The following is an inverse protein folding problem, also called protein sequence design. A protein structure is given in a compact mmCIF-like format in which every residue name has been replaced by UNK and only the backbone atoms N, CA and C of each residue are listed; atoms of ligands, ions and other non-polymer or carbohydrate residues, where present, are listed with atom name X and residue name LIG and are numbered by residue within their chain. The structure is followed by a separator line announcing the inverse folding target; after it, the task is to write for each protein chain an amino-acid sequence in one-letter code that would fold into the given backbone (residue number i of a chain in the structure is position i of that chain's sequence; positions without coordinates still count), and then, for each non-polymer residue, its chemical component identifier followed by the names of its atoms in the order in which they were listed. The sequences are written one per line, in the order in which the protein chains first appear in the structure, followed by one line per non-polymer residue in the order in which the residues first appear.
data_IF_771150046117
#
_entry.id   IF_771150046117
#
_cell.length_a   1.000
_cell.length_b   1.000
_cell.length_c   1.000
_cell.angle_alpha   90.00
_cell.angle_beta   90.00
_cell.angle_gamma   90.00
#
_symmetry.space_group_name_H-M   'P 1'
#
loop_
_entity.id
_entity.type
_entity.pdbx_description
1 polymer ?
#
# COMPACT_ATOMS: atom_id res chain seq x y z
N UNK A 1 18.06 3.79 -20.12
CA UNK A 1 17.80 5.51 -19.57
C UNK A 1 16.45 6.15 -20.32
N UNK A 2 15.98 5.73 -21.08
CA UNK A 2 14.90 6.61 -22.00
C UNK A 2 13.71 6.86 -20.66
N UNK A 3 12.75 5.99 -19.88
CA UNK A 3 12.05 6.04 -19.07
C UNK A 3 12.32 7.04 -17.64
N UNK A 4 13.75 7.01 -17.25
CA UNK A 4 13.81 8.24 -15.89
C UNK A 4 13.80 9.93 -16.98
N UNK A 5 14.59 9.69 -18.42
CA UNK A 5 14.49 11.04 -18.82
C UNK A 5 13.16 11.89 -18.85
N UNK A 6 12.01 10.79 -19.73
CA UNK A 6 10.56 10.88 -20.27
C UNK A 6 10.28 11.57 -18.76
N UNK A 7 10.05 10.66 -17.37
CA UNK A 7 9.75 11.28 -15.96
C UNK A 7 10.52 12.64 -15.60
N UNK A 8 11.58 12.97 -15.94
CA UNK A 8 12.43 13.82 -15.61
C UNK A 8 12.06 15.07 -16.25
N UNK A 9 11.90 15.23 -17.65
CA UNK A 9 12.06 16.23 -18.87
C UNK A 9 10.29 16.14 -18.94
N UNK A 10 9.43 15.35 -19.16
CA UNK A 10 7.83 15.35 -19.37
C UNK A 10 7.06 15.33 -18.58
N UNK A 11 7.38 15.14 -17.49
CA UNK A 11 6.45 15.09 -16.11
C UNK A 11 5.49 13.78 -16.23
N UNK A 12 6.14 13.08 -16.95
CA UNK A 12 4.90 11.68 -17.46
C UNK A 12 5.03 11.12 -15.87
N UNK A 13 3.15 10.61 -15.77
CA UNK A 13 2.74 10.01 -14.10
C UNK A 13 1.59 9.33 -14.69
N UNK A 14 1.73 8.85 -16.13
CA UNK A 14 0.98 7.60 -16.66
C UNK A 14 0.55 6.37 -15.60
N UNK A 15 1.02 6.11 -14.53
CA UNK A 15 2.00 4.70 -14.25
C UNK A 15 1.17 4.43 -12.59
N UNK A 16 0.56 3.37 -11.90
CA UNK A 16 0.01 3.51 -10.60
C UNK A 16 1.78 3.10 -9.81
N UNK A 17 2.16 1.92 -10.39
CA UNK A 17 3.29 1.15 -9.19
C UNK A 17 4.55 0.98 -10.22
N UNK A 18 5.49 1.87 -9.63
CA UNK A 18 7.17 1.94 -10.09
C UNK A 18 7.82 0.23 -8.95
N UNK A 19 8.55 -0.20 -9.37
CA UNK A 19 9.16 -1.72 -9.42
C UNK A 19 10.40 -1.21 -10.35
N UNK A 20 11.31 -1.05 -9.20
CA UNK A 20 13.37 -1.22 -9.22
C UNK A 20 13.30 -2.49 -8.85
N UNK A 21 14.82 -3.04 -10.09
CA UNK A 21 15.98 -3.41 -9.22
C UNK A 21 16.90 -2.74 -8.32
N UNK A 22 17.40 -3.29 -7.45
CA UNK A 22 17.98 -2.27 -6.89
C UNK A 22 19.29 -1.92 -7.39
N UNK A 23 20.20 -2.04 -8.43
CA UNK A 23 21.08 -1.91 -9.13
C UNK A 23 20.02 -0.75 -9.82
N UNK A 24 19.69 0.00 -10.17
CA UNK A 24 18.87 0.80 -10.39
C UNK A 24 18.67 1.93 -9.31
N UNK A 25 18.42 2.07 -7.80
CA UNK A 25 17.82 2.95 -7.17
C UNK A 25 18.89 3.97 -6.85
N UNK A 26 20.19 4.04 -7.10
CA UNK A 26 20.70 5.46 -7.29
C UNK A 26 20.42 6.24 -8.45
N UNK A 27 19.83 5.53 -9.72
CA UNK A 27 19.25 6.49 -10.35
C UNK A 27 17.80 7.08 -10.14
N UNK A 28 17.25 6.33 -9.64
CA UNK A 28 15.56 6.64 -9.08
C UNK A 28 15.69 7.50 -7.66
N UNK A 29 16.55 7.17 -6.93
CA UNK A 29 16.57 8.33 -6.00
C UNK A 29 17.23 9.66 -6.35
N UNK A 30 17.50 10.08 -7.68
CA UNK A 30 17.45 11.22 -7.93
C UNK A 30 15.79 12.04 -8.82
N UNK A 31 15.20 11.23 -8.39
CA UNK A 31 14.18 11.06 -9.21
C UNK A 31 12.49 11.17 -7.83
N UNK A 32 13.61 11.10 -6.65
CA UNK A 32 12.85 11.35 -5.02
C UNK A 32 12.20 12.24 -5.14
N UNK A 33 12.61 13.80 -5.57
CA UNK A 33 11.95 14.99 -5.67
C UNK A 33 10.73 14.90 -6.54
N UNK A 34 10.53 14.25 -7.28
CA UNK A 34 9.21 14.48 -8.06
C UNK A 34 8.14 13.24 -7.94
N UNK A 35 8.88 11.96 -7.48
CA UNK A 35 8.08 10.65 -7.03
C UNK A 35 7.82 10.72 -5.58
N UNK A 36 7.92 11.34 -4.46
CA UNK A 36 8.32 11.18 -3.15
C UNK A 36 7.11 11.75 -3.00
N UNK A 37 6.32 13.22 -3.60
CA UNK A 37 5.60 13.63 -3.07
C UNK A 37 4.54 13.24 -3.15
N UNK A 38 4.07 11.89 -4.65
CA UNK A 38 2.69 11.17 -5.42
C UNK A 38 3.05 10.16 -4.32
N UNK A 39 3.79 9.63 -3.73
CA UNK A 39 4.04 8.04 -2.84
C UNK A 39 3.93 7.29 -3.85
N UNK A 40 4.66 7.77 -5.19
CA UNK A 40 5.06 6.14 -6.10
C UNK A 40 6.28 6.11 -6.19
N UNK A 41 6.94 6.69 -5.32
CA UNK A 41 8.74 6.30 -5.10
C UNK A 41 8.82 4.56 -4.61
N UNK A 42 9.58 3.43 -5.38
CA UNK A 42 9.53 1.99 -5.21
C UNK A 42 10.72 2.06 -3.84
N UNK A 43 10.04 1.34 -2.62
CA UNK A 43 10.90 1.30 -1.14
C UNK A 43 10.93 0.05 -0.99
N UNK A 44 12.27 -0.31 -0.44
CA UNK A 44 12.66 -1.70 0.00
C UNK A 44 11.77 -2.52 1.11
N UNK A 45 10.72 -1.46 1.94
CA UNK A 45 9.86 -2.36 2.75
C UNK A 45 8.81 -2.26 2.26
N UNK A 46 8.30 -1.64 0.75
CA UNK A 46 7.22 -1.88 0.23
C UNK A 46 7.42 -3.24 -0.56
N UNK A 47 8.44 -4.05 -0.64
CA UNK A 47 8.84 -4.81 -1.46
C UNK A 47 8.96 -4.81 -2.79
N UNK A 48 8.71 -3.19 -3.20
CA UNK A 48 8.97 -2.89 -4.81
C UNK A 48 10.36 -2.55 -5.16
N UNK A 49 11.16 -2.67 -4.70
CA UNK A 49 12.47 -3.07 -4.81
C UNK A 49 13.07 -4.53 -4.78
N UNK A 50 13.16 -5.30 -5.69
CA UNK A 50 13.58 -6.41 -5.55
C UNK A 50 14.11 -7.22 -6.87
N UNK A 51 15.45 -7.82 -6.51
CA UNK A 51 15.92 -8.28 -7.78
C UNK A 51 14.62 -9.40 -9.05
N UNK A 52 13.93 -9.92 -8.40
CA UNK A 52 13.02 -10.44 -8.93
C UNK A 52 11.89 -9.71 -9.41
N UNK A 53 11.99 -8.87 -10.78
CA UNK A 53 10.82 -7.89 -11.27
C UNK A 53 9.90 -8.79 -11.52
N UNK A 54 10.13 -10.10 -12.73
CA UNK A 54 8.46 -10.42 -12.86
C UNK A 54 7.86 -10.78 -11.94
N UNK A 55 8.36 -11.31 -10.83
CA UNK A 55 7.52 -11.96 -9.78
C UNK A 55 6.69 -10.91 -8.97
N UNK A 56 7.53 -9.47 -8.64
CA UNK A 56 6.89 -8.46 -8.25
C UNK A 56 5.98 -7.71 -9.39
N UNK A 57 5.70 -7.72 -10.46
CA UNK A 57 4.91 -7.36 -11.42
C UNK A 57 3.50 -8.16 -11.52
N UNK A 58 3.84 -9.58 -11.13
CA UNK A 58 2.51 -10.47 -10.93
C UNK A 58 2.00 -10.28 -9.85
N UNK A 59 2.63 -10.19 -8.84
CA UNK A 59 2.23 -9.47 -7.48
C UNK A 59 1.23 -8.64 -7.69
N UNK A 60 1.88 -7.84 -7.60
CA UNK A 60 0.99 -6.01 -8.22
C UNK A 60 0.15 -6.30 -8.51
N UNK A 61 0.14 -6.74 -9.97
CA UNK A 61 -0.98 -6.81 -11.04
C UNK A 61 -2.24 -7.71 -10.32
N UNK A 62 -1.73 -9.01 -9.04
CA UNK A 62 -2.79 -9.46 -8.74
C UNK A 62 -3.35 -8.64 -7.72
N UNK A 63 -3.26 -7.07 -7.16
CA UNK A 63 -3.64 -7.30 -6.67
C UNK A 63 -3.16 -6.38 -5.11
N UNK A 64 -1.58 -6.32 -4.82
CA UNK A 64 -1.55 -6.55 -3.86
C UNK A 64 -1.16 -5.01 -3.38
N UNK A 65 -1.87 -4.67 -2.11
CA UNK A 65 -2.22 -2.97 -1.47
C UNK A 65 -1.12 -2.89 -0.63
N UNK A 66 -0.30 -1.72 -0.58
CA UNK A 66 0.77 -1.12 0.04
C UNK A 66 -0.44 -0.75 1.40
N UNK A 67 0.09 -0.94 2.45
CA UNK A 67 -0.47 -0.27 3.50
C UNK A 67 0.68 0.66 3.99
N UNK A 68 0.43 2.14 4.36
CA UNK A 68 1.35 3.10 4.71
C UNK A 68 0.60 3.93 6.21
N UNK A 69 1.37 3.21 7.25
CA UNK A 69 0.99 4.95 8.49
C UNK A 69 1.58 6.05 8.12
N UNK A 70 0.20 6.70 8.18
CA UNK A 70 -0.02 8.48 8.38
C UNK A 70 0.91 8.65 9.65
N UNK A 71 1.31 10.00 9.73
CA UNK A 71 1.64 10.65 10.48
C UNK A 71 1.26 11.16 11.78
N UNK A 72 -0.01 10.27 11.63
CA UNK A 72 -1.07 10.15 12.83
C UNK A 72 -1.02 8.45 13.22
N UNK A 73 -0.26 7.64 12.40
CA UNK A 73 -0.44 6.40 13.03
C UNK A 73 -1.84 5.80 13.21
N UNK A 74 -2.42 6.08 11.58
CA UNK A 74 -3.44 5.32 10.51
C UNK A 74 -3.12 4.57 9.73
N UNK A 75 -3.53 3.57 9.58
CA UNK A 75 -3.24 3.17 7.96
C UNK A 75 -4.76 3.01 7.46
N UNK A 76 -4.72 3.55 6.26
CA UNK A 76 -5.70 3.25 5.24
C UNK A 76 -5.40 2.67 4.53
N UNK A 77 -6.45 1.81 3.47
CA UNK A 77 -6.66 0.65 3.10
C UNK A 77 -7.98 0.58 2.55
N UNK A 78 -7.91 0.41 1.25
CA UNK A 78 -9.14 0.07 0.23
C UNK A 78 -9.61 -1.52 -0.05
N UNK A 79 -10.41 -1.74 1.16
CA UNK A 79 -10.84 -3.31 1.06
C UNK A 79 -11.49 -3.44 -0.42
N UNK A 80 -12.15 -2.41 -1.56
CA UNK A 80 -12.56 -2.91 -2.48
C UNK A 80 -13.25 -1.74 -3.36
N UNK A 81 -14.13 -2.27 -3.72
CA UNK A 81 -15.63 -1.33 -4.65
C UNK A 81 -16.54 -1.99 -3.87
N UNK A 82 -17.97 -0.69 -3.88
CA UNK A 82 -18.94 -1.56 -3.25
C UNK A 82 -19.78 -2.58 -4.29
N UNK A 83 -19.52 -2.62 -5.98
CA UNK A 83 -19.66 -3.45 -6.58
C UNK A 83 -19.21 -4.71 -6.03
N UNK A 84 -18.31 -5.21 -5.05
CA UNK A 84 -17.70 -6.43 -5.11
C UNK A 84 -19.27 -6.94 -3.91
N UNK A 85 -19.39 -8.51 -4.39
CA UNK A 85 -20.08 -8.85 -3.24
C UNK A 85 -19.88 -9.10 -1.73
N UNK A 86 -20.92 -9.13 -0.69
CA UNK A 86 -20.57 -8.82 0.30
C UNK A 86 -19.45 -10.31 1.32
N UNK A 87 -19.51 -11.26 0.65
CA UNK A 87 -18.47 -12.27 1.07
C UNK A 87 -16.81 -11.92 0.54
N UNK A 88 -16.77 -11.22 -0.61
CA UNK A 88 -15.46 -10.75 -0.84
C UNK A 88 -15.07 -9.97 -0.60
N UNK A 89 -15.65 -8.41 0.20
CA UNK A 89 -15.43 -7.83 0.55
C UNK A 89 -15.15 -8.64 2.16
N UNK A 90 -15.49 -9.03 3.10
CA UNK A 90 -15.54 -10.07 4.02
C UNK A 90 -14.20 -10.62 4.25
N UNK A 91 -13.65 -11.33 3.10
CA UNK A 91 -12.52 -11.71 2.73
C UNK A 91 -11.43 -10.91 2.34
N UNK A 92 -11.57 -9.85 2.13
CA UNK A 92 -10.64 -8.64 2.06
C UNK A 92 -10.34 -7.92 3.19
N UNK A 93 -11.43 -8.08 4.10
CA UNK A 93 -11.01 -7.56 5.09
C UNK A 93 -10.55 -8.78 6.54
N UNK A 94 -10.98 -9.81 6.30
CA UNK A 94 -9.74 -10.60 7.27
C UNK A 94 -8.47 -11.00 6.90
N UNK A 95 -8.13 -11.05 5.19
CA UNK A 95 -6.89 -11.47 5.09
C UNK A 95 -6.29 -9.72 5.53
N UNK A 96 -6.70 -8.37 5.10
CA UNK A 96 -5.95 -6.96 5.74
C UNK A 96 -5.50 -7.10 7.29
N UNK A 97 -6.86 -7.97 8.18
CA UNK A 97 -6.86 -7.55 9.65
C UNK A 97 -5.82 -8.65 10.37
N UNK A 98 -5.60 -9.66 9.07
CA UNK A 98 -4.51 -10.83 9.88
C UNK A 98 -3.39 -10.85 9.54
N UNK A 99 -3.45 -9.51 8.29
CA UNK A 99 -1.48 -9.23 7.80
C UNK A 99 -1.47 -8.19 9.03
N UNK A 100 -2.47 -7.49 9.61
CA UNK A 100 -1.63 -6.28 10.52
C UNK A 100 -1.52 -6.90 11.45
N UNK A 101 -2.28 -7.74 12.37
CA UNK A 101 -2.20 -8.43 13.78
C UNK A 101 -1.13 -9.17 13.60
N UNK A 102 -0.30 -9.53 12.33
CA UNK A 102 1.06 -10.48 11.99
C UNK A 102 1.72 -9.42 11.73
N UNK A 103 2.05 -8.31 11.72
CA UNK A 103 2.78 -6.91 11.32
C UNK A 103 2.94 -6.05 13.21
N UNK A 104 1.91 -6.49 13.89
CA UNK A 104 2.38 -6.40 15.59
C UNK A 104 4.02 -6.34 15.61
N UNK A 105 4.49 -5.75 16.06
CA UNK A 105 5.90 -5.22 16.66
C UNK A 105 6.09 -6.00 18.34
N UNK A 106 6.82 -6.78 18.50
CA UNK A 106 6.83 -7.47 19.48
C UNK A 106 7.05 -6.31 21.27
N UNK A 107 7.41 -5.15 20.52
CA UNK A 107 7.88 -4.40 21.41
C UNK A 107 6.52 -3.40 21.64
N UNK A 108 5.50 -3.45 20.96
CA UNK A 108 4.12 -2.75 21.61
C UNK A 108 3.10 -3.34 22.56
N UNK A 109 3.16 -2.32 23.73
CA UNK A 109 2.32 -2.81 24.52
C UNK A 109 1.13 -2.00 24.68
N UNK A 110 0.22 -3.02 25.42
CA UNK A 110 -1.70 -2.79 25.27
C UNK A 110 -1.96 -2.97 24.07
N UNK A 111 -3.59 -2.23 23.43
CA UNK A 111 -4.07 -2.94 22.74
C UNK A 111 -3.69 -2.15 21.58
N UNK A 112 -3.20 -3.38 20.49
CA UNK A 112 -2.54 -2.72 18.86
C UNK A 112 -3.81 -1.85 17.95
N UNK A 113 -4.72 -2.75 18.11
CA UNK A 113 -6.20 -2.04 16.97
C UNK A 113 -6.62 -0.98 18.31
N UNK A 114 -6.85 0.38 18.51
CA UNK A 114 -7.70 0.78 19.00
C UNK A 114 -9.13 0.98 18.26
N UNK A 115 -9.72 1.24 17.34
CA UNK A 115 -10.75 1.56 16.66
C UNK A 115 -10.38 1.30 14.92
N UNK A 116 -11.68 0.47 14.55
CA UNK A 116 -11.82 0.21 13.16
C UNK A 116 -13.05 0.94 12.13
N UNK A 117 -12.99 1.73 11.59
CA UNK A 117 -13.84 2.51 10.88
C UNK A 117 -14.06 2.12 9.39
N UNK A 118 -14.89 1.25 8.87
CA UNK A 118 -14.99 1.20 7.41
C UNK A 118 -15.93 2.65 6.96
N UNK A 119 -15.54 3.18 5.68
CA UNK A 119 -16.28 3.82 5.26
C UNK A 119 -16.32 4.15 3.60
N UNK A 120 -17.41 4.50 2.60
CA UNK A 120 -17.47 4.25 1.66
C UNK A 120 -16.88 5.95 0.63
N UNK A 121 -16.23 5.85 -0.11
CA UNK A 121 -15.60 7.48 -0.38
C UNK A 121 -16.58 8.52 -0.40
N UNK A 122 -17.87 8.44 -0.73
CA UNK A 122 -18.52 9.69 0.06
C UNK A 122 -19.65 9.27 1.08
N UNK A 123 -19.57 8.35 1.98
CA UNK A 123 -20.51 7.67 2.83
C UNK A 123 -19.75 7.95 4.17
N UNK A 124 -20.80 7.98 5.69
CA UNK A 124 -20.58 8.41 6.82
C UNK A 124 -19.79 6.76 7.08
N UNK A 125 -18.75 6.93 7.90
CA UNK A 125 -17.76 5.97 8.54
C UNK A 125 -18.45 5.02 9.56
N UNK A 126 -18.64 3.88 9.37
CA UNK A 126 -19.05 3.32 10.46
C UNK A 126 -18.13 2.19 11.23
N UNK A 127 -18.09 2.99 12.54
CA UNK A 127 -17.24 2.27 13.15
C UNK A 127 -17.73 0.71 13.56
N UNK A 128 -16.52 -0.31 13.08
CA UNK A 128 -17.01 -1.56 13.46
C UNK A 128 -16.00 -2.12 14.79
N UNK A 129 -16.68 -2.92 15.25
CA UNK A 129 -15.79 -3.48 16.42
C UNK A 129 -14.80 -4.19 16.51
N UNK A 130 -13.86 -3.88 16.98
CA UNK A 130 -12.57 -4.46 17.25
C UNK A 130 -12.04 -5.29 17.82
N UNK A 131 -12.69 -6.11 18.85
CA UNK A 131 -12.49 -7.06 19.87
C UNK A 131 -13.22 -8.23 19.10
N UNK A 132 -14.39 -8.47 18.01
CA UNK A 132 -14.29 -10.29 17.19
C UNK A 132 -14.07 -9.55 15.94
N UNK A 133 -12.81 -10.20 15.94
CA UNK A 133 -12.29 -10.11 14.49
C UNK A 133 -12.07 -11.48 14.59
N UNK A 134 -12.86 -12.62 13.89
CA UNK A 134 -12.72 -14.10 13.94
C UNK A 134 -12.41 -14.08 12.05
#
# INVERSE_FOLDING_TARGET
MDMVEKIQKENWFDFDVVVASPDMMGVVGRLGKVLGPKGLMPSPKAGTVTPDVAKAVKEVKAGKIEYRLDKTNIIHCPIGKASFGPEKLMENYNAIMGAIVKAKPATAKGQYIRSCVVASTMGPGVKMNSAKLV
#
